data_IF_901822451799
#
_entry.id   IF_901822451799
#
_cell.length_a   1.000
_cell.length_b   1.000
_cell.length_c   1.000
_cell.angle_alpha   90.00
_cell.angle_beta   90.00
_cell.angle_gamma   90.00
#
_symmetry.space_group_name_H-M   'P 1'
#
loop_
_entity.id
_entity.type
_entity.pdbx_description
1 polymer ?
#
# COMPACT_ATOMS: atom_id res chain seq x y z
N UNK A 1 13.99 12.45 -2.25
CA UNK A 1 14.60 11.23 -1.78
C UNK A 1 13.58 10.21 -2.07
N UNK A 2 13.76 8.87 -2.57
CA UNK A 2 12.49 7.84 -2.74
C UNK A 2 12.17 7.04 -1.68
N UNK A 3 11.30 7.29 -1.24
CA UNK A 3 10.89 7.03 0.18
C UNK A 3 9.81 5.87 -0.28
N UNK A 4 9.18 5.26 1.11
CA UNK A 4 8.11 4.15 0.92
C UNK A 4 7.02 4.30 2.09
N UNK A 5 5.78 4.34 1.72
CA UNK A 5 4.96 4.72 3.03
C UNK A 5 3.88 2.88 2.64
N UNK A 6 3.62 2.83 3.83
CA UNK A 6 3.39 1.34 4.32
C UNK A 6 1.78 1.76 5.13
N UNK A 7 0.82 1.52 4.70
CA UNK A 7 -0.31 1.11 5.01
C UNK A 7 0.07 -0.33 6.14
N UNK A 8 -0.13 -0.61 7.22
CA UNK A 8 0.05 -1.35 7.83
C UNK A 8 -1.16 -2.41 8.99
N UNK A 9 -2.36 -1.78 8.26
CA UNK A 9 -3.32 -2.35 9.46
C UNK A 9 -3.67 -4.07 8.60
N UNK A 10 -3.05 -3.84 7.98
CA UNK A 10 -3.62 -5.57 6.86
C UNK A 10 -2.43 -5.99 5.78
N UNK A 11 -0.80 -5.47 5.96
CA UNK A 11 0.18 -5.66 5.05
C UNK A 11 0.85 -6.77 5.30
N UNK A 12 0.20 -8.11 4.27
CA UNK A 12 0.80 -9.33 4.50
C UNK A 12 2.49 -9.65 3.81
N UNK A 13 2.74 -8.44 3.60
CA UNK A 13 4.41 -8.39 2.60
C UNK A 13 5.49 -7.38 3.39
N UNK A 14 5.52 -7.63 4.67
CA UNK A 14 5.98 -6.16 5.28
C UNK A 14 7.71 -6.63 5.45
N UNK A 15 7.68 -8.18 5.97
CA UNK A 15 9.17 -8.59 5.84
C UNK A 15 9.77 -8.32 3.98
N UNK A 16 8.99 -8.53 3.00
CA UNK A 16 9.63 -8.16 1.91
C UNK A 16 9.92 -7.02 1.63
N UNK A 17 9.01 -6.17 2.11
CA UNK A 17 9.22 -4.32 2.31
C UNK A 17 10.49 -4.23 2.22
N UNK A 18 10.71 -4.58 3.46
CA UNK A 18 12.27 -4.47 4.30
C UNK A 18 13.30 -5.00 3.46
N UNK A 19 13.68 -6.52 3.08
CA UNK A 19 14.38 -6.76 2.40
C UNK A 19 14.32 -5.83 1.39
N UNK A 20 13.48 -5.50 0.39
CA UNK A 20 13.86 -4.65 -1.05
C UNK A 20 14.11 -3.15 -0.21
N UNK A 21 13.35 -2.71 0.37
CA UNK A 21 13.99 -1.11 0.77
C UNK A 21 15.80 -1.43 1.00
N UNK A 22 16.07 -2.38 2.10
CA UNK A 22 17.38 -2.09 2.79
C UNK A 22 18.80 -2.47 1.56
N UNK A 23 18.25 -3.50 0.58
CA UNK A 23 18.93 -3.56 -0.40
C UNK A 23 19.15 -2.35 -1.45
N UNK A 24 18.34 -1.52 -1.29
CA UNK A 24 17.64 -0.23 -1.95
C UNK A 24 18.31 0.89 -1.42
N UNK A 25 18.62 0.81 -0.12
CA UNK A 25 18.87 2.20 0.41
C UNK A 25 17.80 3.27 0.75
N UNK A 26 16.17 2.65 0.68
CA UNK A 26 15.01 3.12 0.53
C UNK A 26 14.64 3.63 1.76
N UNK A 27 14.48 4.17 2.38
CA UNK A 27 13.68 4.48 3.90
C UNK A 27 12.15 4.06 3.26
N UNK A 28 11.51 3.54 4.81
CA UNK A 28 10.50 3.05 5.14
C UNK A 28 9.43 3.96 5.98
N UNK A 29 8.42 3.99 6.07
CA UNK A 29 7.68 4.61 7.09
C UNK A 29 6.26 3.61 7.24
N UNK A 30 6.59 2.58 8.07
CA UNK A 30 5.16 1.90 8.58
C UNK A 30 4.22 3.14 9.45
N UNK A 31 3.35 2.76 9.00
CA UNK A 31 1.83 4.01 9.27
C UNK A 31 0.94 3.04 10.37
N UNK A 32 0.37 2.99 11.49
CA UNK A 32 -0.55 2.09 11.57
C UNK A 32 -1.53 2.75 12.65
N UNK A 33 -2.58 2.33 12.65
CA UNK A 33 -3.43 2.93 13.87
C UNK A 33 -3.02 2.21 15.24
N UNK A 34 -2.92 0.83 15.32
CA UNK A 34 -2.11 1.07 16.94
C UNK A 34 -0.25 0.50 17.00
N UNK A 35 0.01 0.28 17.80
CA UNK A 35 1.26 -0.12 17.79
C UNK A 35 1.82 -1.32 17.14
N UNK A 36 2.55 -1.50 16.27
CA UNK A 36 3.29 -2.38 15.39
C UNK A 36 4.78 -2.64 15.55
N UNK A 37 5.46 -4.01 15.19
CA UNK A 37 6.34 -4.04 15.61
C UNK A 37 7.49 -4.13 14.52
N UNK A 38 8.54 -3.52 14.40
CA UNK A 38 9.55 -2.94 13.22
C UNK A 38 10.81 -3.56 13.54
N UNK A 39 11.57 -3.62 12.78
CA UNK A 39 12.88 -4.11 12.79
C UNK A 39 13.84 -2.47 13.17
N UNK A 40 14.46 -3.06 14.25
CA UNK A 40 15.51 -1.70 14.16
C UNK A 40 16.28 -1.59 13.19
N UNK A 41 16.18 -0.19 12.64
CA UNK A 41 16.76 0.15 12.00
C UNK A 41 16.72 1.56 11.18
N UNK A 42 18.29 2.32 11.00
CA UNK A 42 17.59 3.74 10.80
C UNK A 42 16.86 3.94 9.00
N UNK A 43 16.87 3.21 8.60
CA UNK A 43 16.00 3.38 7.19
C UNK A 43 14.31 2.56 7.38
N UNK A 44 14.09 2.38 8.49
CA UNK A 44 12.32 1.83 9.21
C UNK A 44 12.16 2.70 10.04
N UNK A 45 11.09 3.66 10.12
CA UNK A 45 10.27 4.30 10.90
C UNK A 45 9.06 3.84 11.10
N UNK A 46 8.48 4.06 12.44
CA UNK A 46 6.65 3.89 12.00
C UNK A 46 6.37 5.23 12.79
N UNK A 47 4.97 5.02 11.99
CA UNK A 47 3.95 6.49 12.73
C UNK A 47 2.69 6.05 13.07
N UNK A 48 2.30 5.84 14.58
CA UNK A 48 1.13 5.68 15.17
C UNK A 48 0.08 6.78 15.09
N UNK A 49 -0.53 6.23 14.15
CA UNK A 49 -1.84 7.83 14.06
C UNK A 49 -3.08 7.82 15.25
N UNK A 50 -3.55 7.06 16.22
CA UNK A 50 -4.17 6.78 17.13
C UNK A 50 -5.49 6.40 16.18
N UNK A 51 -6.38 6.69 17.00
CA UNK A 51 -7.75 5.57 16.60
C UNK A 51 -8.87 5.85 15.82
N UNK A 52 -8.42 7.36 15.42
CA UNK A 52 -9.10 8.03 14.30
C UNK A 52 -9.87 6.87 13.02
N UNK A 53 -10.94 7.46 13.13
CA UNK A 53 -11.79 6.93 11.44
C UNK A 53 -10.57 7.32 10.49
N UNK A 54 -10.16 6.19 9.73
CA UNK A 54 -8.85 6.65 8.21
C UNK A 54 -8.06 7.44 8.61
N UNK A 55 -7.84 7.69 9.93
CA UNK A 55 -6.47 8.36 10.30
C UNK A 55 -5.06 7.70 10.01
N UNK A 56 -4.68 7.01 9.43
CA UNK A 56 -3.72 6.31 8.82
C UNK A 56 -3.86 6.40 7.04
N UNK A 57 -4.76 6.35 6.16
CA UNK A 57 -5.08 6.62 5.43
C UNK A 57 -4.98 8.37 5.05
N UNK A 58 -5.59 9.07 6.14
CA UNK A 58 -5.13 10.93 5.89
C UNK A 58 -3.82 11.11 5.87
N UNK A 59 -3.14 10.49 6.82
CA UNK A 59 -1.48 10.63 7.07
C UNK A 59 -0.89 10.21 5.89
N UNK A 60 -1.23 9.00 5.37
CA UNK A 60 -0.33 9.13 4.06
C UNK A 60 -0.83 9.56 2.58
N UNK A 61 -1.78 10.00 2.78
CA UNK A 61 -2.27 10.48 1.73
C UNK A 61 -1.62 12.23 1.45
N UNK A 62 -1.90 13.05 2.86
CA UNK A 62 -1.12 14.01 3.12
C UNK A 62 0.39 14.34 2.92
N UNK A 63 1.23 13.00 2.94
CA UNK A 63 2.65 12.88 2.94
C UNK A 63 3.15 12.46 1.01
N UNK A 64 2.08 11.20 0.62
CA UNK A 64 2.39 10.83 -0.31
C UNK A 64 2.83 12.10 -1.30
N UNK A 65 3.86 11.71 -2.37
CA UNK A 65 4.13 12.64 -3.66
C UNK A 65 4.69 11.97 -4.78
N UNK A 66 5.40 12.09 -5.95
CA UNK A 66 5.75 11.54 -6.83
C UNK A 66 7.06 10.94 -6.77
N UNK A 67 7.81 11.16 -5.52
CA UNK A 67 9.54 10.31 -5.42
C UNK A 67 8.56 9.34 -4.01
N UNK A 68 7.43 8.78 -4.18
CA UNK A 68 7.20 7.65 -2.73
C UNK A 68 6.59 6.21 -3.67
N UNK A 69 6.82 5.84 -2.92
CA UNK A 69 5.91 4.40 -3.12
C UNK A 69 5.14 4.35 -2.07
N UNK A 70 3.71 4.10 -2.62
CA UNK A 70 2.74 3.32 -1.16
C UNK A 70 2.38 2.15 -1.41
N UNK A 71 2.39 1.64 -0.23
CA UNK A 71 1.55 0.18 -0.12
C UNK A 71 0.53 0.21 0.25
N UNK A 72 -0.76 -0.25 -0.40
CA UNK A 72 -2.16 -0.45 0.65
C UNK A 72 -2.86 -1.46 -0.21
N UNK A 73 -4.01 -2.18 0.33
CA UNK A 73 -4.89 -2.52 -0.26
C UNK A 73 -6.46 -1.95 -0.29
N UNK A 74 -6.33 -0.84 0.38
CA UNK A 74 -7.75 0.43 0.52
C UNK A 74 -7.32 1.14 -1.16
N UNK A 75 -8.35 0.72 -1.69
CA UNK A 75 -8.73 1.70 -3.17
C UNK A 75 -8.97 3.01 -3.05
N UNK A 76 -9.39 3.47 -1.76
CA UNK A 76 -10.03 5.12 -1.83
C UNK A 76 -8.70 5.27 -1.81
N UNK A 77 -8.07 4.91 -0.31
CA UNK A 77 -6.05 5.65 -0.19
C UNK A 77 -5.58 5.70 -1.79
N UNK A 78 -5.32 4.50 -2.47
CA UNK A 78 -4.55 4.14 -3.81
C UNK A 78 -4.60 5.70 -4.44
N UNK A 79 -6.36 5.72 -4.92
CA UNK A 79 -6.61 7.04 -5.89
C UNK A 79 -6.16 8.15 -4.92
N UNK A 80 -6.14 8.32 -4.14
CA UNK A 80 -5.20 9.60 -3.07
C UNK A 80 -3.96 9.80 -3.53
N UNK A 81 -3.80 8.91 -3.36
CA UNK A 81 -2.00 8.35 -3.31
C UNK A 81 -1.90 8.78 -4.99
N UNK A 82 -2.57 8.42 -5.78
CA UNK A 82 -2.15 8.63 -7.17
C UNK A 82 -2.47 9.78 -7.45
N UNK A 83 -3.47 10.45 -7.27
CA UNK A 83 -3.74 11.97 -7.17
C UNK A 83 -2.59 12.94 -7.06
N UNK A 84 -2.04 12.80 -5.53
CA UNK A 84 -0.81 13.28 -4.89
C UNK A 84 0.64 12.83 -5.81
N UNK A 85 0.53 11.94 -7.26
CA UNK A 85 1.42 11.52 -8.21
C UNK A 85 2.38 10.11 -7.48
N UNK A 86 2.15 9.85 -6.51
CA UNK A 86 2.62 8.52 -5.79
C UNK A 86 2.46 7.31 -6.86
N UNK A 87 3.55 6.23 -6.80
CA UNK A 87 3.82 5.21 -7.41
C UNK A 87 2.64 4.35 -5.85
N UNK A 88 1.51 4.00 -6.57
CA UNK A 88 0.44 2.60 -5.35
C UNK A 88 0.96 1.36 -6.09
N UNK A 89 1.53 0.59 -5.13
CA UNK A 89 1.39 -1.00 -5.11
C UNK A 89 0.53 -2.05 -3.94
N UNK A 90 -0.32 -2.77 -4.66
CA UNK A 90 -1.28 -3.71 -3.42
C UNK A 90 -0.34 -4.18 -3.19
N UNK A 91 -0.55 -5.23 -1.71
CA UNK A 91 0.33 -6.38 -1.50
C UNK A 91 0.26 -7.39 -2.28
N UNK A 92 -0.72 -7.59 -3.07
CA UNK A 92 -0.99 -8.70 -4.04
C UNK A 92 0.29 -8.72 -5.31
N UNK A 93 0.93 -7.27 -5.27
CA UNK A 93 1.85 -7.05 -6.31
C UNK A 93 1.27 -6.51 -7.65
N UNK A 94 -0.06 -5.86 -7.43
CA UNK A 94 -0.61 -5.62 -8.71
C UNK A 94 -0.46 -3.65 -8.38
N UNK A 95 -0.05 -3.48 -9.33
CA UNK A 95 -0.23 -1.63 -9.53
C UNK A 95 -1.47 -1.02 -9.38
N UNK A 96 -1.44 -0.02 -8.68
CA UNK A 96 -3.04 0.57 -9.08
C UNK A 96 -2.39 1.69 -10.25
N UNK A 97 -3.43 2.21 -10.98
CA UNK A 97 -3.04 3.31 -11.93
C UNK A 97 -4.22 3.96 -12.31
N UNK A 98 -3.70 5.48 -13.04
CA UNK A 98 -4.79 6.36 -13.32
C UNK A 98 -6.17 5.25 -14.06
N UNK A 99 -5.99 4.78 -15.19
CA UNK A 99 -6.60 3.99 -16.12
C UNK A 99 -7.25 3.05 -15.62
N UNK A 100 -6.75 2.25 -14.52
CA UNK A 100 -7.98 0.48 -13.52
C UNK A 100 -8.52 1.34 -12.55
N UNK A 101 -8.10 2.37 -11.84
CA UNK A 101 -8.67 2.69 -10.27
C UNK A 101 -10.05 3.71 -10.24
N UNK A 102 -10.50 4.09 -10.90
CA UNK A 102 -11.74 4.46 -11.24
C UNK A 102 -12.75 3.12 -11.78
N UNK A 103 -12.40 2.25 -12.92
CA UNK A 103 -13.04 1.00 -12.62
C UNK A 103 -12.93 0.08 -11.20
N UNK A 104 -11.73 0.40 -10.55
CA UNK A 104 -12.03 -0.51 -9.28
C UNK A 104 -12.86 0.29 -7.72
N UNK A 105 -12.64 1.53 -7.88
CA UNK A 105 -13.82 2.05 -7.29
C UNK A 105 -15.13 1.96 -7.30
N UNK A 106 -15.46 2.02 -8.84
CA UNK A 106 -16.81 1.47 -9.19
C UNK A 106 -17.56 0.33 -8.38
N UNK A 107 -16.38 -1.26 -8.85
CA UNK A 107 -16.72 -2.45 -8.58
C UNK A 107 -16.66 -2.60 -6.93
N UNK A 108 -16.11 -1.65 -6.06
CA UNK A 108 -16.05 -1.55 -4.65
C UNK A 108 -17.75 -1.32 -4.23
N UNK A 109 -18.02 -0.21 -4.95
CA UNK A 109 -18.89 0.56 -4.40
C UNK A 109 -20.30 -0.92 -5.09
N UNK A 110 -20.24 -1.06 -6.24
CA UNK A 110 -21.19 -2.56 -6.03
C UNK A 110 -21.21 -3.33 -5.26
N UNK A 111 -20.15 -4.08 -5.20
CA UNK A 111 -19.72 -5.57 -4.00
C UNK A 111 -20.21 -4.64 -2.99
N UNK A 112 -20.01 -3.65 -2.56
CA UNK A 112 -20.56 -3.16 -0.87
C UNK A 112 -21.86 -2.77 -1.17
N UNK A 113 -22.87 -2.21 -1.93
CA UNK A 113 -24.32 -2.51 -2.40
C UNK A 113 -25.23 -3.72 -2.02
N UNK A 114 -24.45 -4.62 -2.85
CA UNK A 114 -24.94 -5.93 -3.09
C UNK A 114 -24.92 -6.93 -1.50
N UNK A 115 -23.14 -6.66 -0.96
CA UNK A 115 -23.37 -7.15 0.72
C UNK A 115 -24.37 -6.61 1.29
N UNK A 116 -24.80 -5.37 1.23
CA UNK A 116 -26.03 -4.91 1.58
C UNK A 116 -27.39 -5.12 1.65
N UNK A 117 -27.23 -6.05 0.46
CA UNK A 117 -29.00 -6.46 0.14
C UNK A 117 -28.92 -7.93 0.32
N UNK A 118 -28.34 -9.03 0.53
CA UNK A 118 -28.53 -10.09 1.02
C UNK A 118 -27.09 -11.03 0.24
N UNK A 119 -26.55 -11.96 1.03
CA UNK A 119 -25.58 -13.19 0.93
C UNK A 119 -25.52 -13.67 -0.41
N UNK A 120 -23.95 -13.51 -0.86
CA UNK A 120 -23.10 -14.23 -1.15
C UNK A 120 -21.52 -13.71 -1.22
N UNK A 121 -20.91 -13.99 0.43
CA UNK A 121 -19.78 -13.01 0.58
C UNK A 121 -18.99 -14.27 0.02
N UNK A 122 -18.33 -14.29 -1.26
CA UNK A 122 -17.08 -14.68 -2.30
C UNK A 122 -16.60 -13.82 -1.45
N UNK A 123 -15.26 -14.80 -0.42
CA UNK A 123 -14.07 -14.25 0.33
C UNK A 123 -13.02 -13.97 -0.66
N UNK A 124 -12.03 -13.12 -0.74
CA UNK A 124 -10.83 -12.77 -1.73
C UNK A 124 -10.35 -14.10 -1.70
N UNK A 125 -9.74 -14.92 -2.70
CA UNK A 125 -8.76 -15.63 -2.43
C UNK A 125 -7.34 -15.75 -1.07
N UNK A 126 -7.08 -16.74 -0.65
CA UNK A 126 -5.95 -17.05 0.83
C UNK A 126 -4.91 -16.08 -0.26
N UNK A 127 -3.95 -14.89 0.55
CA UNK A 127 -3.02 -14.81 0.24
C UNK A 127 -2.04 -15.76 -0.19
N UNK A 128 -0.85 -15.85 -1.39
CA UNK A 128 -0.29 -17.03 -2.00
C UNK A 128 1.00 -16.97 -2.34
N UNK A 129 1.60 -18.02 -2.68
CA UNK A 129 3.57 -17.27 -2.87
C UNK A 129 3.75 -16.77 -4.23
N UNK A 130 2.98 -16.94 -4.58
CA UNK A 130 2.69 -16.17 -6.40
C UNK A 130 2.48 -14.85 -6.32
N UNK A 131 1.48 -14.16 -5.22
CA UNK A 131 1.74 -12.96 -4.99
C UNK A 131 2.44 -11.86 -4.40
N UNK A 132 3.33 -12.76 -3.25
CA UNK A 132 4.70 -12.49 -2.71
C UNK A 132 5.59 -12.20 -3.82
N UNK A 133 5.54 -12.89 -4.70
CA UNK A 133 6.46 -12.51 -5.77
C UNK A 133 6.57 -12.16 -6.66
N UNK A 134 5.01 -11.59 -7.09
CA UNK A 134 4.37 -10.28 -7.86
C UNK A 134 5.13 -9.25 -6.95
N UNK A 135 4.36 -9.26 -5.87
CA UNK A 135 4.86 -8.26 -5.21
C UNK A 135 6.53 -7.63 -5.15
N UNK A 136 7.38 -8.63 -5.09
CA UNK A 136 8.57 -8.20 -4.73
C UNK A 136 9.23 -7.75 -6.50
N UNK A 137 8.70 -7.95 -7.68
CA UNK A 137 8.97 -7.76 -8.69
C UNK A 137 8.69 -6.28 -8.89
N UNK A 138 7.04 -5.82 -8.67
CA UNK A 138 6.61 -4.87 -9.07
C UNK A 138 7.00 -3.74 -7.72
N UNK A 139 7.35 -4.06 -6.64
CA UNK A 139 8.47 -3.07 -5.95
C UNK A 139 9.73 -2.26 -6.02
N UNK A 140 10.33 -3.46 -6.26
CA UNK A 140 11.47 -3.52 -7.17
C UNK A 140 11.87 -2.67 -8.69
N UNK A 141 10.96 -2.61 -9.53
CA UNK A 141 10.39 -1.94 -10.98
C UNK A 141 9.96 -0.99 -10.16
N UNK A 142 9.27 -0.43 -9.64
CA UNK A 142 8.85 0.84 -9.18
C UNK A 142 9.74 2.11 -8.27
N UNK A 143 10.89 1.46 -7.96
CA UNK A 143 12.06 1.62 -7.08
C UNK A 143 13.08 1.88 -8.07
N UNK A 144 13.14 1.44 -8.86
CA UNK A 144 14.41 1.83 -10.08
C UNK A 144 13.56 3.01 -10.96
N UNK A 145 12.52 2.52 -11.10
CA UNK A 145 11.57 3.78 -12.48
C UNK A 145 11.76 5.36 -11.49
N UNK A 146 11.62 5.20 -9.92
CA UNK A 146 11.94 6.41 -9.10
C UNK A 146 13.21 6.65 -9.13
N UNK A 147 14.19 5.92 -8.88
CA UNK A 147 15.65 6.18 -8.96
C UNK A 147 16.51 6.92 -9.85
N UNK A 148 15.61 6.69 -11.79
CA UNK A 148 15.86 7.80 -12.54
C UNK A 148 15.40 8.79 -12.81
N UNK A 149 14.63 9.36 -11.94
CA UNK A 149 13.83 10.72 -11.90
C UNK A 149 14.63 11.22 -11.28
#
# INVERSE_FOLDING_TARGET
MTNILVDADACPVKDEIYKVALRRMVAVTIVSNSPIRIPAHPLIDRVIVGDGFDAADDWIAGRANDRMVVITSDILLADRCLKAGAAVISPAGRPFTANSIGAAIATRAIMADLRAGGDQVNRAPPFAKADRSRFLQALDEALVRLARK
#
